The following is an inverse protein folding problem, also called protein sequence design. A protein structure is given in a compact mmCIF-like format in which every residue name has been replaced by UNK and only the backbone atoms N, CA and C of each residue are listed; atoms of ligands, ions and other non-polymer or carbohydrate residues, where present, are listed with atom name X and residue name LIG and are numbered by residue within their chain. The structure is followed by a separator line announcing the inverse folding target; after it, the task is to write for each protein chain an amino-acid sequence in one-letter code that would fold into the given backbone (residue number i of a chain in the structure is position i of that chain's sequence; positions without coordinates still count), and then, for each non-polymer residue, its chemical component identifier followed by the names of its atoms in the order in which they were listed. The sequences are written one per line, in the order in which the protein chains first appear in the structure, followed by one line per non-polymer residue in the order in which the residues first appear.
data_IF_977101953502
#
_entry.id   IF_977101953502
#
_cell.length_a   1.000
_cell.length_b   1.000
_cell.length_c   1.000
_cell.angle_alpha   90.00
_cell.angle_beta   90.00
_cell.angle_gamma   90.00
#
_symmetry.space_group_name_H-M   'P 1'
#
loop_
_entity.id
_entity.type
_entity.pdbx_description
1 polymer ?
#
# COMPACT_ATOMS: atom_id res chain seq x y z
N UNK A 1 1.07 22.85 -42.81
CA UNK A 1 2.33 22.02 -42.77
C UNK A 1 2.46 21.46 -41.49
N UNK A 2 1.95 20.34 -41.05
CA UNK A 2 1.26 19.40 -39.82
C UNK A 2 2.12 19.04 -38.83
N UNK A 3 2.16 19.75 -37.56
CA UNK A 3 1.89 19.33 -36.53
C UNK A 3 3.23 18.40 -35.66
N UNK A 4 4.44 18.33 -35.81
CA UNK A 4 5.13 17.09 -35.35
C UNK A 4 5.59 17.14 -33.96
N UNK A 5 4.47 18.44 -32.78
CA UNK A 5 4.79 17.88 -31.38
C UNK A 5 4.15 16.66 -30.96
N UNK A 6 3.33 16.16 -31.37
CA UNK A 6 2.07 15.00 -31.03
C UNK A 6 2.44 13.19 -30.92
N UNK A 7 3.91 13.26 -30.62
CA UNK A 7 4.12 11.43 -30.54
C UNK A 7 5.25 11.17 -29.45
N UNK A 8 5.80 12.39 -29.20
CA UNK A 8 6.84 12.25 -28.22
C UNK A 8 6.37 12.19 -27.24
N UNK A 9 5.76 13.20 -26.77
CA UNK A 9 5.18 13.16 -25.30
C UNK A 9 4.45 12.30 -24.56
N UNK A 10 3.98 11.15 -25.31
CA UNK A 10 2.47 9.94 -24.95
C UNK A 10 3.09 8.87 -24.60
N UNK A 11 4.77 8.35 -25.28
CA UNK A 11 5.70 7.23 -24.79
C UNK A 11 6.45 7.61 -23.66
N UNK A 12 6.76 8.83 -23.18
CA UNK A 12 7.50 9.09 -21.95
C UNK A 12 6.39 9.00 -20.75
N UNK A 13 5.16 8.63 -20.47
CA UNK A 13 4.22 8.65 -19.53
C UNK A 13 4.47 7.10 -19.53
N UNK A 14 4.71 6.32 -20.16
CA UNK A 14 5.13 4.55 -20.25
C UNK A 14 6.72 4.03 -19.35
N UNK A 15 6.94 5.18 -18.82
CA UNK A 15 8.85 4.66 -18.72
C UNK A 15 8.50 4.43 -16.75
N UNK A 16 7.51 5.02 -16.16
CA UNK A 16 7.38 4.96 -14.67
C UNK A 16 5.81 4.34 -14.37
N UNK A 17 5.49 3.45 -14.30
CA UNK A 17 4.96 2.48 -13.94
C UNK A 17 5.43 1.98 -12.07
N UNK A 18 6.06 2.99 -11.63
CA UNK A 18 6.48 3.36 -10.37
C UNK A 18 5.21 2.45 -9.75
N UNK A 19 5.73 1.61 -8.63
CA UNK A 19 5.02 0.87 -7.67
C UNK A 19 4.27 2.12 -6.96
N UNK A 20 2.95 2.90 -6.76
CA UNK A 20 2.15 3.65 -6.36
C UNK A 20 2.07 3.34 -4.78
N UNK A 21 3.15 4.00 -3.89
CA UNK A 21 3.23 3.98 -2.75
C UNK A 21 1.58 4.24 -1.99
N UNK A 22 0.77 3.39 -1.11
CA UNK A 22 -0.27 3.50 -0.83
C UNK A 22 -0.49 3.74 0.72
N UNK A 23 -1.56 4.65 1.23
CA UNK A 23 -1.65 4.43 2.51
C UNK A 23 -2.96 4.09 2.56
N UNK A 24 -3.50 3.33 3.82
CA UNK A 24 -4.66 2.69 4.37
C UNK A 24 -4.85 3.97 5.08
N UNK A 25 -6.31 4.20 4.50
CA UNK A 25 -7.23 5.46 5.89
C UNK A 25 -7.80 4.97 6.38
N UNK A 26 -8.68 5.04 7.70
CA UNK A 26 -9.48 4.19 8.53
C UNK A 26 -10.55 5.48 7.84
N UNK A 27 -11.80 4.35 7.66
CA UNK A 27 -13.07 5.22 7.68
C UNK A 27 -13.39 5.97 8.31
N UNK A 28 -14.04 5.39 10.02
CA UNK A 28 -14.52 5.96 11.02
C UNK A 28 -13.44 6.74 11.80
N UNK A 29 -12.40 6.44 11.81
CA UNK A 29 -11.34 7.79 12.04
C UNK A 29 -10.46 8.45 11.10
N UNK A 30 -11.30 9.19 9.81
CA UNK A 30 -10.44 9.80 8.90
C UNK A 30 -9.24 10.29 8.93
N UNK A 31 -8.47 10.89 10.23
CA UNK A 31 -7.51 11.29 10.54
C UNK A 31 -6.62 10.58 10.62
N UNK A 32 -6.35 8.48 10.59
CA UNK A 32 -5.80 8.03 11.46
C UNK A 32 -5.28 7.07 9.97
N UNK A 33 -4.44 6.33 9.84
CA UNK A 33 -4.17 5.48 8.82
C UNK A 33 -3.01 4.53 9.21
N UNK A 34 -3.39 3.05 8.79
CA UNK A 34 -2.51 2.00 9.30
C UNK A 34 -1.07 2.16 9.14
N UNK A 35 -0.46 2.30 10.03
CA UNK A 35 1.19 2.47 9.85
C UNK A 35 1.95 1.73 11.00
N UNK A 36 3.28 1.10 10.51
CA UNK A 36 3.71 0.84 11.49
C UNK A 36 4.62 1.67 12.78
N UNK A 37 5.03 0.78 13.66
CA UNK A 37 5.79 1.86 14.74
C UNK A 37 6.65 0.45 16.02
N UNK A 38 7.53 0.84 16.11
CA UNK A 38 8.39 -0.84 16.85
C UNK A 38 8.04 -1.88 16.09
N UNK A 39 7.96 -1.78 14.90
CA UNK A 39 7.56 -3.50 13.97
C UNK A 39 6.10 -3.40 14.34
N UNK A 40 4.97 -2.86 14.71
CA UNK A 40 3.56 -3.06 15.44
C UNK A 40 2.65 -2.36 14.34
N UNK A 41 1.80 -2.82 13.83
CA UNK A 41 0.49 -2.18 12.78
C UNK A 41 -0.47 -1.72 13.75
N UNK A 42 -0.80 -0.54 13.79
CA UNK A 42 -1.49 0.27 14.12
C UNK A 42 -2.71 1.61 13.27
N UNK A 43 -3.69 1.91 13.75
CA UNK A 43 -4.02 3.18 13.41
C UNK A 43 -3.42 4.68 14.09
N UNK A 44 -2.47 5.45 13.12
CA UNK A 44 -1.63 6.60 13.53
C UNK A 44 -2.33 7.77 12.72
N UNK A 45 -2.08 8.90 13.02
CA UNK A 45 -1.82 9.98 12.21
C UNK A 45 -0.72 10.22 11.49
N UNK A 46 -0.83 11.26 10.59
CA UNK A 46 0.70 11.43 9.76
C UNK A 46 1.47 12.55 9.62
N UNK A 47 2.22 12.92 11.45
CA UNK A 47 1.99 14.41 11.83
C UNK A 47 3.34 14.46 11.25
N UNK A 48 4.42 13.46 10.85
CA UNK A 48 5.62 13.52 10.39
C UNK A 48 5.87 13.00 9.59
N UNK A 49 6.93 13.40 8.75
CA UNK A 49 7.82 12.63 7.81
C UNK A 49 7.98 11.34 7.94
N UNK A 50 8.48 10.84 9.29
CA UNK A 50 8.34 9.53 9.62
C UNK A 50 6.96 8.91 9.43
N UNK A 51 5.97 9.53 10.30
CA UNK A 51 4.80 8.74 10.24
C UNK A 51 4.23 8.60 8.56
N UNK A 52 4.36 9.78 8.07
CA UNK A 52 4.15 9.11 6.25
C UNK A 52 5.35 7.99 5.79
N UNK A 53 6.69 7.90 6.26
CA UNK A 53 7.14 6.45 5.96
C UNK A 53 6.03 5.59 5.97
N UNK A 54 6.47 5.68 7.59
CA UNK A 54 5.75 4.61 8.28
C UNK A 54 3.63 3.60 8.08
N UNK A 55 3.36 4.71 7.36
CA UNK A 55 2.13 4.29 6.98
C UNK A 55 1.89 4.66 5.50
N UNK A 56 3.27 4.15 4.72
CA UNK A 56 3.68 4.30 3.08
C UNK A 56 3.40 2.57 2.88
N UNK A 57 3.21 2.16 2.05
CA UNK A 57 3.12 0.83 1.84
C UNK A 57 3.12 0.03 0.00
N UNK A 58 3.81 -0.09 -0.50
CA UNK A 58 3.84 -0.78 -1.74
C UNK A 58 2.82 -2.07 -1.90
N UNK A 59 2.15 -2.16 -2.97
CA UNK A 59 1.57 -3.43 -2.98
C UNK A 59 1.89 -4.49 -4.04
N UNK A 60 2.72 -5.53 -3.65
CA UNK A 60 3.14 -6.69 -4.26
C UNK A 60 2.45 -8.04 -4.65
N UNK A 61 2.66 -8.57 -5.49
CA UNK A 61 1.60 -9.60 -5.62
C UNK A 61 2.23 -10.80 -4.17
N UNK A 62 0.98 -11.57 -4.02
CA UNK A 62 1.55 -12.43 -2.97
C UNK A 62 2.62 -13.66 -3.72
N UNK A 63 1.95 -13.96 -5.05
CA UNK A 63 1.77 -14.94 -5.70
C UNK A 63 2.25 -16.21 -4.80
N UNK A 64 0.89 -16.45 -4.15
CA UNK A 64 0.74 -17.84 -3.78
C UNK A 64 -0.29 -18.64 -4.63
N UNK A 65 -0.23 -20.07 -4.90
CA UNK A 65 -1.29 -20.72 -5.33
C UNK A 65 -2.35 -20.75 -5.33
N UNK A 66 -2.92 -20.83 -3.89
CA UNK A 66 -4.40 -20.36 -3.36
C UNK A 66 -5.07 -19.59 -3.12
N UNK A 67 -4.31 -18.29 -3.72
CA UNK A 67 -4.99 -17.28 -3.51
C UNK A 67 -4.00 -16.26 -4.93
N UNK A 68 -4.71 -16.34 -6.23
CA UNK A 68 -3.70 -15.58 -7.18
C UNK A 68 -4.08 -14.31 -7.07
N UNK A 69 -4.72 -13.87 -6.71
CA UNK A 69 -5.08 -12.05 -6.27
C UNK A 69 -4.93 -11.55 -5.24
N UNK A 70 -3.88 -12.39 -4.47
CA UNK A 70 -3.54 -11.63 -2.65
C UNK A 70 -2.34 -11.00 -3.26
N UNK A 71 -2.13 -9.86 -2.12
CA UNK A 71 -1.03 -8.49 -2.29
C UNK A 71 -0.39 -9.25 -0.75
N UNK A 72 0.73 -8.34 -0.66
CA UNK A 72 1.76 -8.10 0.33
C UNK A 72 1.97 -6.66 0.70
N UNK A 73 2.05 -5.91 1.69
CA UNK A 73 2.12 -4.76 1.78
C UNK A 73 3.16 -4.78 2.59
N UNK A 74 4.43 -4.07 1.60
CA UNK A 74 6.19 -4.10 1.36
C UNK A 74 5.91 -2.42 2.03
N UNK A 75 6.72 -1.91 2.91
CA UNK A 75 7.16 -1.16 3.87
C UNK A 75 8.17 -0.28 3.02
N UNK A 76 7.52 0.81 3.15
CA UNK A 76 8.51 1.99 2.10
C UNK A 76 9.78 2.07 2.42
N UNK A 77 9.62 2.41 3.91
CA UNK A 77 10.79 2.99 4.55
C UNK A 77 11.85 1.56 5.58
N UNK A 78 11.16 0.93 5.43
CA UNK A 78 11.95 -0.78 6.02
C UNK A 78 11.36 -1.81 4.50
N UNK A 79 12.24 -2.01 3.07
CA UNK A 79 12.26 -3.06 2.04
C UNK A 79 12.50 -3.52 2.75
N UNK A 80 12.27 -4.85 2.40
CA UNK A 80 11.75 -6.67 2.02
C UNK A 80 11.11 -6.73 3.92
N UNK A 81 10.59 -5.69 4.48
CA UNK A 81 9.42 -6.26 5.70
C UNK A 81 8.06 -5.56 4.91
N UNK A 82 6.94 -6.73 5.67
CA UNK A 82 6.18 -7.04 5.31
C UNK A 82 5.03 -6.76 6.48
N UNK A 83 3.66 -5.88 6.17
CA UNK A 83 2.69 -6.69 7.10
C UNK A 83 2.16 -7.82 7.05
N UNK A 84 2.31 -8.19 8.19
CA UNK A 84 2.19 -9.91 8.98
C UNK A 84 1.08 -9.84 9.82
N UNK A 85 0.31 -10.84 9.84
CA UNK A 85 -0.70 -11.19 10.87
C UNK A 85 0.13 -12.07 11.73
N UNK A 86 0.45 -12.11 13.46
CA UNK A 86 0.76 -12.77 14.04
C UNK A 86 -0.15 -12.66 15.41
N UNK A 87 -0.76 -13.52 15.87
CA UNK A 87 -1.46 -13.77 17.49
C UNK A 87 -2.71 -12.74 17.28
N UNK A 88 -3.11 -12.43 16.47
CA UNK A 88 -4.07 -11.64 16.22
C UNK A 88 -4.20 -10.24 15.67
N UNK A 89 -2.59 -9.84 15.77
CA UNK A 89 -1.90 -8.38 16.04
C UNK A 89 -1.22 -8.26 14.35
N UNK A 90 -0.93 -7.49 13.96
CA UNK A 90 -0.42 -6.77 12.82
C UNK A 90 1.03 -6.63 13.00
N UNK A 91 1.65 -7.46 12.69
CA UNK A 91 3.51 -6.93 12.38
C UNK A 91 4.19 -6.48 11.42
N UNK A 92 5.00 -5.79 11.28
CA UNK A 92 6.64 -5.47 10.37
C UNK A 92 7.34 -6.33 10.21
N UNK A 93 7.59 -7.39 9.69
CA UNK A 93 8.77 -8.52 9.86
C UNK A 93 8.79 -8.81 8.56
N UNK A 94 10.37 -9.40 8.21
CA UNK A 94 10.60 -10.17 7.04
C UNK A 94 9.80 -11.28 6.95
N UNK A 95 10.05 -12.10 5.58
CA UNK A 95 9.33 -13.16 5.78
C UNK A 95 10.01 -14.07 5.05
N UNK A 96 10.29 -15.39 6.18
CA UNK A 96 10.76 -16.17 6.04
C UNK A 96 10.61 -17.64 6.18
N UNK A 97 9.97 -17.81 6.02
CA UNK A 97 8.88 -19.55 6.27
C UNK A 97 7.77 -18.87 5.14
N UNK A 98 7.31 -20.34 4.75
CA UNK A 98 5.79 -20.54 4.38
C UNK A 98 4.56 -20.20 4.93
N UNK A 99 4.97 -20.20 6.18
CA UNK A 99 4.00 -19.80 7.34
C UNK A 99 3.65 -18.21 6.93
N UNK A 100 4.94 -17.20 7.20
CA UNK A 100 5.18 -16.09 7.00
C UNK A 100 4.93 -15.23 5.88
N UNK A 101 4.94 -16.42 4.71
CA UNK A 101 4.26 -15.76 3.46
C UNK A 101 3.06 -16.05 3.32
N UNK A 102 2.53 -16.95 3.86
CA UNK A 102 0.21 -17.00 4.43
C UNK A 102 0.13 -15.92 5.21
N UNK A 103 0.73 -15.61 6.23
CA UNK A 103 0.72 -14.53 7.23
C UNK A 103 0.17 -12.79 6.85
N UNK A 104 1.21 -12.81 5.96
CA UNK A 104 1.50 -11.60 4.78
C UNK A 104 0.32 -11.67 3.43
N UNK A 105 -0.02 -12.73 3.35
CA UNK A 105 -0.94 -12.34 1.88
C UNK A 105 -2.32 -12.05 2.22
N UNK A 106 -2.87 -10.85 2.29
CA UNK A 106 -4.20 -10.17 1.79
C UNK A 106 -5.14 -10.20 0.33
N UNK A 107 -6.18 -10.73 1.06
CA UNK A 107 -7.15 -10.34 -0.68
C UNK A 107 -7.83 -9.04 -0.21
N UNK A 108 -8.02 -8.18 -1.47
CA UNK A 108 -8.70 -6.68 -0.83
C UNK A 108 -9.89 -7.07 -1.48
N UNK A 109 -10.93 -6.42 -0.51
CA UNK A 109 -12.11 -6.73 -0.55
C UNK A 109 -13.12 -5.76 -1.02
N UNK A 110 -14.42 -5.79 -1.11
CA UNK A 110 -15.64 -4.42 -1.23
C UNK A 110 -15.48 -3.81 0.30
N UNK A 111 -15.04 -2.74 1.07
CA UNK A 111 -15.18 -2.72 2.53
C UNK A 111 -16.61 -3.09 3.33
N UNK A 112 -16.45 -3.36 4.04
CA UNK A 112 -17.83 -3.89 4.95
C UNK A 112 -18.63 -2.81 5.37
N UNK A 113 -18.01 -1.64 5.60
CA UNK A 113 -18.42 -1.04 5.92
C UNK A 113 -19.30 0.97 5.27
N UNK A 114 -19.27 0.78 3.81
CA UNK A 114 -19.91 1.25 2.41
C UNK A 114 -19.52 1.07 1.39
N UNK A 115 -20.57 0.77 0.58
CA UNK A 115 -20.11 -0.06 -0.98
C UNK A 115 -18.87 0.74 -1.70
N UNK A 116 -18.39 1.86 -1.50
CA UNK A 116 -17.20 3.01 -2.14
C UNK A 116 -16.31 3.36 -1.46
N UNK A 117 -14.79 3.14 -1.56
CA UNK A 117 -13.82 3.57 -1.25
C UNK A 117 -12.77 2.71 -1.14
N UNK A 118 -12.52 1.88 -2.52
CA UNK A 118 -11.12 2.00 -2.56
C UNK A 118 -10.48 3.37 -3.23
N UNK A 119 -10.55 4.50 -2.70
CA UNK A 119 -9.69 5.18 -3.36
C UNK A 119 -8.16 5.63 -3.69
N UNK A 120 -7.94 5.16 -4.82
CA UNK A 120 -6.64 5.22 -4.86
C UNK A 120 -6.48 6.74 -5.10
N UNK A 121 -6.17 7.25 -4.47
CA UNK A 121 -6.07 8.98 -3.63
C UNK A 121 -4.61 8.86 -4.51
N UNK A 122 -4.83 9.71 -5.84
CA UNK A 122 -3.40 10.25 -6.55
C UNK A 122 -3.00 11.07 -5.44
N UNK A 123 -1.60 11.40 -5.22
CA UNK A 123 -1.03 12.28 -4.10
C UNK A 123 -1.43 14.07 -4.62
N UNK A 124 -2.05 14.14 -6.21
CA UNK A 124 -2.58 14.90 -6.54
C UNK A 124 -3.74 15.91 -6.02
N UNK A 125 -4.72 15.15 -5.07
CA UNK A 125 -6.19 15.30 -5.29
C UNK A 125 -6.24 15.94 -3.57
N UNK A 126 -5.24 16.11 -2.61
CA UNK A 126 -5.13 16.31 -1.51
C UNK A 126 -5.16 17.94 -1.04
N UNK A 127 -4.77 18.72 -2.26
CA UNK A 127 -5.00 20.13 -2.27
C UNK A 127 -5.78 20.73 -2.79
N UNK A 128 -7.29 20.37 -2.80
CA UNK A 128 -8.43 21.67 -2.64
C UNK A 128 -9.11 22.08 -1.68
#
# INVERSE_FOLDING_TARGET
MKNAISIAMMALFSLCCAAQNISVQSINYPTRYLRHSDSKGYLGEMLSDLDRQDASFKLVNAGIPDCPNCIRFESVNYPGQYLRHSNYLIWLSALSSDLDYKDASFRLVQGLAGTDRVQRTTHADVFR
#
